data_IF_593448767666
#
_entry.id   IF_593448767666
#
_cell.length_a   1.000
_cell.length_b   1.000
_cell.length_c   1.000
_cell.angle_alpha   90.00
_cell.angle_beta   90.00
_cell.angle_gamma   90.00
#
_symmetry.space_group_name_H-M   'P 1'
#
loop_
_entity.id
_entity.type
_entity.pdbx_description
1 polymer ?
#
# COMPACT_ATOMS: atom_id res chain seq x y z
N UNK A 1 26.95 5.74 -26.41
CA UNK A 1 27.55 4.77 -24.71
C UNK A 1 26.18 4.82 -23.89
N UNK A 2 25.45 4.31 -23.92
CA UNK A 2 24.02 4.42 -23.00
C UNK A 2 24.25 4.07 -21.75
N UNK A 3 24.26 4.74 -21.03
CA UNK A 3 24.21 4.77 -19.27
C UNK A 3 22.75 4.26 -19.26
N UNK A 4 23.01 3.17 -18.09
CA UNK A 4 21.70 2.65 -17.29
C UNK A 4 21.69 3.01 -16.22
N UNK A 5 21.35 4.33 -15.55
CA UNK A 5 21.30 3.96 -14.08
C UNK A 5 20.50 4.63 -13.64
N UNK A 6 19.26 3.82 -13.33
CA UNK A 6 17.58 4.17 -13.13
C UNK A 6 17.26 3.07 -12.23
N UNK A 7 17.98 1.82 -11.91
CA UNK A 7 17.42 0.88 -11.65
C UNK A 7 17.26 0.16 -10.16
N UNK A 8 18.23 1.07 -9.33
CA UNK A 8 18.67 0.90 -7.95
C UNK A 8 17.26 1.06 -6.83
N UNK A 9 16.64 2.14 -6.81
CA UNK A 9 15.68 2.40 -5.90
C UNK A 9 14.28 1.73 -5.94
N UNK A 10 14.03 0.76 -6.69
CA UNK A 10 12.41 0.16 -6.53
C UNK A 10 12.32 -1.30 -5.99
N UNK A 11 13.59 -1.69 -5.88
CA UNK A 11 13.99 -3.32 -5.52
C UNK A 11 13.45 -3.17 -3.91
N UNK A 12 14.01 -2.14 -3.32
CA UNK A 12 14.14 -2.23 -1.65
C UNK A 12 12.45 -1.54 -1.01
N UNK A 13 11.96 -0.51 -1.88
CA UNK A 13 10.27 -0.03 -1.60
C UNK A 13 9.49 -1.31 -1.74
N UNK A 14 9.85 -1.88 -2.81
CA UNK A 14 9.09 -3.38 -2.93
C UNK A 14 8.88 -4.67 -1.90
N UNK A 15 10.39 -4.53 -1.54
CA UNK A 15 10.69 -5.64 -0.29
C UNK A 15 9.96 -4.92 1.29
N UNK A 16 9.91 -3.99 1.52
CA UNK A 16 9.30 -2.99 2.74
C UNK A 16 7.74 -3.39 2.64
N UNK A 17 7.46 -3.21 1.20
CA UNK A 17 5.48 -3.59 0.68
C UNK A 17 5.56 -4.98 0.70
N UNK A 18 5.95 -5.70 0.45
CA UNK A 18 5.73 -6.93 0.02
C UNK A 18 5.58 -8.11 1.73
N UNK A 19 5.57 -7.98 2.73
CA UNK A 19 6.04 -8.67 3.59
C UNK A 19 5.20 -8.60 5.07
N UNK A 20 4.39 -7.34 5.19
CA UNK A 20 3.30 -6.93 6.38
C UNK A 20 1.98 -7.11 5.66
N UNK A 21 1.64 -7.96 4.71
CA UNK A 21 0.55 -8.01 5.17
C UNK A 21 -0.58 -8.84 6.52
N UNK A 22 -0.12 -9.17 7.44
CA UNK A 22 -0.68 -9.32 8.73
C UNK A 22 -1.04 -7.91 9.20
N UNK A 23 0.01 -7.21 9.33
CA UNK A 23 -0.27 -5.69 10.04
C UNK A 23 -1.66 -5.06 9.63
N UNK A 24 -1.84 -4.68 8.38
CA UNK A 24 -3.11 -3.50 7.97
C UNK A 24 -4.23 -4.72 8.54
N UNK A 25 -4.05 -6.15 8.48
CA UNK A 25 -5.63 -7.29 8.96
C UNK A 25 -5.44 -6.90 10.21
N UNK A 26 -4.74 -6.92 11.09
CA UNK A 26 -5.23 -6.88 12.67
C UNK A 26 -5.19 -5.49 13.18
N UNK A 27 -4.82 -4.62 12.31
CA UNK A 27 -5.44 -2.82 12.57
C UNK A 27 -6.78 -3.25 12.56
N UNK A 28 -7.08 -3.65 11.39
CA UNK A 28 -8.87 -3.33 10.75
C UNK A 28 -9.68 -4.12 11.72
N UNK A 29 -9.30 -5.47 12.25
CA UNK A 29 -9.69 -6.56 13.02
C UNK A 29 -9.87 -5.62 14.31
N UNK A 30 -8.73 -5.16 15.31
CA UNK A 30 -8.73 -4.09 16.08
C UNK A 30 -9.65 -2.91 16.73
N UNK A 31 -9.56 -1.94 15.00
CA UNK A 31 -10.41 -0.71 15.51
C UNK A 31 -11.87 -1.41 15.03
N UNK A 32 -12.22 -2.52 14.64
CA UNK A 32 -13.74 -2.97 14.59
C UNK A 32 -13.85 -3.53 16.37
N UNK A 33 -12.82 -4.15 16.72
CA UNK A 33 -13.05 -4.67 18.46
C UNK A 33 -13.10 -3.57 19.38
N UNK A 34 -12.68 -2.48 18.55
CA UNK A 34 -12.42 -1.35 19.87
C UNK A 34 -13.68 -0.52 19.56
N UNK A 35 -14.47 -0.46 18.20
CA UNK A 35 -16.08 0.34 17.76
C UNK A 35 -16.68 -0.56 18.62
N UNK A 36 -17.18 -1.97 18.37
CA UNK A 36 -18.02 -2.93 19.16
C UNK A 36 -17.90 -3.21 20.54
N UNK A 37 -16.52 -2.96 20.91
CA UNK A 37 -17.05 -3.24 22.32
C UNK A 37 -16.70 -2.22 23.62
N UNK A 38 -16.03 -1.28 22.87
CA UNK A 38 -15.86 0.22 24.26
C UNK A 38 -17.04 1.10 23.99
N UNK A 39 -17.66 1.51 24.81
CA UNK A 39 -18.83 2.34 25.18
C UNK A 39 -18.44 3.77 25.09
N UNK A 40 -16.72 4.14 25.13
CA UNK A 40 -16.47 4.95 25.35
C UNK A 40 -16.47 5.66 23.98
N UNK A 41 -17.21 6.91 23.80
CA UNK A 41 -17.32 7.93 22.99
C UNK A 41 -15.95 8.13 21.87
N UNK A 42 -14.84 8.42 22.82
CA UNK A 42 -13.59 9.02 22.12
C UNK A 42 -12.31 7.96 21.44
N UNK A 43 -12.66 6.59 22.29
CA UNK A 43 -12.06 5.09 21.59
C UNK A 43 -12.52 4.91 20.21
N UNK A 44 -13.62 4.99 20.28
CA UNK A 44 -14.73 4.89 18.57
C UNK A 44 -14.69 6.04 17.79
N UNK A 45 -14.28 6.81 18.25
CA UNK A 45 -14.13 8.40 17.61
C UNK A 45 -12.35 8.42 16.69
N UNK A 46 -11.48 7.45 17.61
CA UNK A 46 -10.03 7.49 17.23
C UNK A 46 -9.87 6.36 16.44
N UNK A 47 -11.01 5.43 16.61
CA UNK A 47 -10.82 4.17 15.84
C UNK A 47 -11.04 4.22 14.02
N UNK A 48 -12.58 5.39 14.35
CA UNK A 48 -12.86 5.84 12.95
C UNK A 48 -11.61 6.78 12.49
N UNK A 49 -11.02 7.61 13.27
CA UNK A 49 -10.22 8.50 12.24
C UNK A 49 -8.94 7.89 11.64
N UNK A 50 -8.53 6.76 12.67
CA UNK A 50 -7.26 6.21 12.30
C UNK A 50 -7.63 4.88 11.17
N UNK A 51 -9.33 4.41 10.96
CA UNK A 51 -9.48 3.51 10.23
C UNK A 51 -9.69 3.91 8.62
N UNK A 52 -9.79 5.69 8.66
CA UNK A 52 -10.03 6.72 7.66
C UNK A 52 -8.62 6.72 7.24
N UNK A 53 -7.77 7.14 7.85
CA UNK A 53 -6.14 7.37 7.37
C UNK A 53 -5.64 6.35 6.97
N UNK A 54 -5.86 4.98 7.33
CA UNK A 54 -5.38 3.75 7.25
C UNK A 54 -6.03 3.73 6.03
N UNK A 55 -6.92 3.40 5.54
CA UNK A 55 -7.26 3.20 4.03
C UNK A 55 -6.97 4.12 3.07
N UNK A 56 -6.66 5.51 3.63
CA UNK A 56 -6.23 6.32 2.68
C UNK A 56 -5.10 6.04 1.92
N UNK A 57 -4.22 5.55 2.78
CA UNK A 57 -3.13 4.98 2.55
C UNK A 57 -2.66 3.68 1.72
N UNK A 58 -3.46 2.88 1.94
CA UNK A 58 -4.02 1.22 1.32
C UNK A 58 -4.05 1.92 -0.19
N UNK A 59 -4.89 2.94 -0.16
CA UNK A 59 -6.00 2.92 -1.65
C UNK A 59 -4.41 3.37 -1.95
N UNK A 60 -3.59 4.89 -1.96
CA UNK A 60 -2.54 5.42 -2.28
C UNK A 60 -1.55 4.01 -3.12
N UNK A 61 -1.10 2.99 -1.97
CA UNK A 61 -0.19 2.48 -2.57
C UNK A 61 -0.97 0.89 -3.28
N UNK A 62 -2.07 0.93 -2.93
CA UNK A 62 -2.52 0.36 -3.94
C UNK A 62 -2.35 0.69 -5.76
N UNK A 63 -2.56 1.91 -5.87
CA UNK A 63 -2.61 2.56 -7.02
C UNK A 63 -1.20 2.55 -7.18
N UNK A 64 -0.58 3.21 -6.98
CA UNK A 64 0.81 3.35 -7.48
C UNK A 64 1.58 1.54 -7.13
N UNK A 65 0.74 0.69 -6.95
CA UNK A 65 1.38 -0.73 -7.33
C UNK A 65 0.72 -1.18 -8.53
N UNK A 66 -0.55 -0.34 -8.85
CA UNK A 66 -1.31 -0.88 -10.30
C UNK A 66 -0.48 -0.08 -11.34
N UNK A 67 -0.09 1.08 -11.19
CA UNK A 67 0.44 2.22 -12.03
C UNK A 67 2.04 1.22 -12.55
N UNK A 68 2.51 0.87 -11.05
CA UNK A 68 4.08 0.39 -11.46
C UNK A 68 4.07 -1.13 -12.76
N UNK A 69 2.91 -1.56 -12.07
CA UNK A 69 2.29 -2.41 -12.68
C UNK A 69 2.38 -2.93 -14.57
N UNK A 70 1.17 -1.61 -14.29
CA UNK A 70 0.60 -1.11 -15.90
C UNK A 70 1.98 -0.31 -16.72
N UNK A 71 2.98 0.53 -16.27
CA UNK A 71 4.06 0.44 -16.31
C UNK A 71 5.25 -0.45 -17.38
N UNK A 72 5.31 -1.52 -16.17
CA UNK A 72 6.25 -2.52 -16.56
C UNK A 72 5.98 -3.62 -17.72
N UNK A 73 4.26 -3.60 -18.00
CA UNK A 73 3.64 -4.09 -19.08
C UNK A 73 3.86 -3.09 -20.07
N UNK A 74 3.96 -2.12 -19.99
CA UNK A 74 4.16 -1.27 -21.60
C UNK A 74 5.13 -1.05 -21.68
N UNK A 75 6.67 -1.04 -20.98
CA UNK A 75 7.87 -1.44 -21.52
C UNK A 75 8.28 -2.72 -22.00
N UNK A 76 7.31 -3.42 -21.65
CA UNK A 76 7.42 -4.86 -21.75
C UNK A 76 6.78 -5.46 -23.65
N UNK A 77 6.05 -4.15 -23.77
CA UNK A 77 5.31 -4.32 -25.10
C UNK A 77 6.35 -3.44 -26.29
N UNK A 78 6.91 -2.36 -25.40
CA UNK A 78 7.40 -1.54 -26.35
C UNK A 78 9.14 -2.54 -27.03
N UNK A 79 9.63 -2.82 -25.92
CA UNK A 79 10.56 -3.90 -25.87
C UNK A 79 10.46 -5.01 -27.16
N UNK A 80 9.45 -5.28 -27.50
CA UNK A 80 9.13 -6.43 -28.33
C UNK A 80 9.15 -6.16 -29.49
N UNK A 81 9.03 -4.93 -30.30
CA UNK A 81 9.36 -4.10 -31.34
C UNK A 81 10.53 -3.31 -31.57
N UNK A 82 10.98 -3.73 -31.16
CA UNK A 82 12.70 -2.86 -31.18
C UNK A 82 13.60 -4.29 -31.18
#
# INVERSE_FOLDING_TARGET
>A
MKYNDSQSNTKDVRKIFLKPFPIPLMFIVFAIYTIITKDNTAYIVTSIIALIFFTSLLTLDINAYINCKRRNKQNKRNGRYV
#
